data_IF_549954594598
#
_entry.id   IF_549954594598
#
_cell.length_a   1.000
_cell.length_b   1.000
_cell.length_c   1.000
_cell.angle_alpha   90.00
_cell.angle_beta   90.00
_cell.angle_gamma   90.00
#
_symmetry.space_group_name_H-M   'P 1'
#
loop_
_entity.id
_entity.type
_entity.pdbx_description
1 polymer ?
#
# COMPACT_ATOMS: atom_id res chain seq x y z
N UNK A 1 -4.39 15.77 -18.98
CA UNK A 1 -5.07 14.22 -19.43
C UNK A 1 -5.01 13.34 -18.24
N UNK A 2 -5.86 12.62 -18.24
CA UNK A 2 -5.61 11.42 -16.80
C UNK A 2 -5.02 10.53 -16.88
N UNK A 3 -4.31 9.91 -15.74
CA UNK A 3 -3.56 8.57 -16.16
C UNK A 3 -4.23 7.47 -17.04
N UNK A 4 -3.40 7.53 -17.95
CA UNK A 4 -4.07 6.21 -18.85
C UNK A 4 -3.84 4.94 -18.44
N UNK A 5 -2.70 4.47 -17.74
CA UNK A 5 -2.88 3.38 -17.07
C UNK A 5 -3.31 3.08 -16.62
N UNK A 6 -3.97 3.79 -15.40
CA UNK A 6 -5.29 3.77 -14.59
C UNK A 6 -6.25 3.44 -15.35
N UNK A 7 -6.92 4.26 -16.27
CA UNK A 7 -8.10 4.33 -17.12
C UNK A 7 -7.84 2.97 -17.99
N UNK A 8 -6.50 2.15 -18.06
CA UNK A 8 -6.68 1.08 -18.87
C UNK A 8 -7.76 0.00 -17.55
N UNK A 9 -6.55 -0.21 -16.41
CA UNK A 9 -7.17 -0.84 -14.89
C UNK A 9 -8.25 -1.18 -14.74
N UNK A 10 -8.98 0.30 -15.32
CA UNK A 10 -10.56 0.89 -15.38
C UNK A 10 -11.62 0.27 -15.76
N UNK A 11 -10.99 -0.08 -16.92
CA UNK A 11 -11.44 -0.09 -17.98
C UNK A 11 -11.55 -1.70 -17.91
N UNK A 12 -11.05 -2.28 -18.15
CA UNK A 12 -10.20 -3.63 -18.10
C UNK A 12 -11.40 -4.51 -17.17
N UNK A 13 -11.53 -4.03 -15.46
CA UNK A 13 -12.26 -4.17 -14.46
C UNK A 13 -13.62 -4.25 -14.76
N UNK A 14 -14.62 -2.79 -15.51
CA UNK A 14 -15.69 -2.89 -15.84
C UNK A 14 -16.04 -3.52 -16.76
N UNK A 15 -15.15 -4.09 -18.01
CA UNK A 15 -15.58 -4.75 -19.33
C UNK A 15 -15.33 -6.14 -18.60
N UNK A 16 -14.95 -7.06 -17.97
CA UNK A 16 -14.14 -7.91 -17.37
C UNK A 16 -16.06 -8.59 -16.36
N UNK A 17 -16.39 -7.39 -15.59
CA UNK A 17 -17.74 -7.66 -14.87
C UNK A 17 -18.96 -7.30 -15.66
N UNK A 18 -19.34 -6.73 -16.92
CA UNK A 18 -20.49 -6.55 -17.56
C UNK A 18 -19.85 -4.95 -18.84
N UNK A 19 -20.72 -4.99 -18.59
CA UNK A 19 -21.39 -3.79 -19.71
C UNK A 19 -20.74 -1.95 -19.31
N UNK A 20 -20.66 -1.18 -19.62
CA UNK A 20 -20.38 0.10 -19.14
C UNK A 20 -22.13 0.73 -18.51
N UNK A 21 -22.81 0.45 -18.78
CA UNK A 21 -24.43 0.20 -19.08
C UNK A 21 -24.81 -0.39 -17.33
N UNK A 22 -24.35 -1.95 -17.06
CA UNK A 22 -24.76 -2.50 -15.39
C UNK A 22 -23.87 -2.52 -14.68
N UNK A 23 -23.19 -1.86 -15.57
CA UNK A 23 -21.54 -1.00 -14.30
C UNK A 23 -22.46 0.27 -13.57
N UNK A 24 -22.48 0.68 -14.40
CA UNK A 24 -23.19 2.48 -14.39
C UNK A 24 -24.48 2.11 -13.10
N UNK A 25 -25.52 1.43 -13.20
CA UNK A 25 -27.17 0.85 -12.69
C UNK A 25 -26.65 0.46 -11.51
N UNK A 26 -25.48 -0.14 -11.51
CA UNK A 26 -24.67 -1.05 -9.87
C UNK A 26 -24.38 0.09 -9.04
N UNK A 27 -23.65 0.82 -9.92
CA UNK A 27 -22.79 2.34 -8.93
C UNK A 27 -22.92 3.44 -9.00
N UNK A 28 -24.45 3.29 -9.47
CA UNK A 28 -25.14 5.27 -9.49
C UNK A 28 -24.25 5.99 -10.55
N UNK A 29 -23.01 5.56 -10.95
CA UNK A 29 -22.12 6.18 -12.06
C UNK A 29 -22.83 6.69 -13.38
N UNK A 30 -22.91 7.62 -13.76
CA UNK A 30 -23.34 7.98 -15.26
C UNK A 30 -22.15 6.96 -16.06
N UNK A 31 -23.06 6.53 -17.44
CA UNK A 31 -22.06 5.39 -18.21
C UNK A 31 -21.34 6.67 -18.88
N UNK A 32 -21.74 7.94 -19.36
CA UNK A 32 -20.47 8.64 -19.76
C UNK A 32 -19.70 8.96 -18.74
N UNK A 33 -19.72 9.20 -17.72
CA UNK A 33 -18.35 9.34 -16.89
C UNK A 33 -17.69 7.89 -16.42
N UNK A 34 -18.07 6.93 -16.90
CA UNK A 34 -17.14 5.37 -16.95
C UNK A 34 -16.61 5.70 -17.98
N UNK A 35 -17.28 6.21 -19.04
CA UNK A 35 -16.62 6.04 -20.31
C UNK A 35 -15.38 6.80 -20.78
N UNK A 36 -15.71 8.29 -19.64
CA UNK A 36 -14.54 9.19 -19.92
C UNK A 36 -13.50 9.10 -18.64
N UNK A 37 -13.75 8.33 -18.07
CA UNK A 37 -12.84 7.42 -17.04
C UNK A 37 -11.77 6.29 -17.67
N UNK A 38 -12.54 5.50 -18.31
CA UNK A 38 -11.94 4.32 -18.90
C UNK A 38 -11.27 4.91 -20.27
N UNK A 39 -11.81 5.88 -20.86
CA UNK A 39 -10.28 6.72 -22.07
C UNK A 39 -9.69 7.56 -21.51
N UNK A 40 -9.36 7.84 -20.28
CA UNK A 40 -8.42 8.40 -19.65
C UNK A 40 -8.69 10.00 -20.30
N UNK A 41 -10.28 10.88 -20.92
CA UNK A 41 -10.49 11.47 -20.69
C UNK A 41 -10.86 12.89 -19.33
N UNK A 42 -10.79 11.76 -18.19
CA UNK A 42 -11.15 12.85 -17.17
C UNK A 42 -10.39 11.64 -15.95
N UNK A 43 -10.03 12.48 -14.87
CA UNK A 43 -9.71 11.81 -13.90
C UNK A 43 -10.85 11.50 -13.19
N UNK A 44 -10.88 9.93 -12.80
CA UNK A 44 -11.95 9.44 -11.54
C UNK A 44 -12.19 10.37 -10.19
N UNK A 45 -12.80 10.56 -9.47
CA UNK A 45 -13.65 10.75 -8.40
C UNK A 45 -13.10 9.42 -7.40
N UNK A 46 -12.22 9.78 -6.29
CA UNK A 46 -12.01 8.72 -5.10
C UNK A 46 -12.74 7.56 -5.00
N UNK A 47 -14.14 8.02 -4.35
CA UNK A 47 -15.23 7.57 -4.46
C UNK A 47 -15.66 6.54 -5.73
N UNK A 48 -15.29 7.41 -6.79
CA UNK A 48 -16.16 6.77 -8.22
C UNK A 48 -15.10 5.12 -8.29
N UNK A 49 -13.48 5.10 -7.63
CA UNK A 49 -13.09 3.90 -7.76
C UNK A 49 -13.25 3.33 -6.70
N UNK A 50 -13.89 3.87 -5.68
CA UNK A 50 -14.67 2.79 -4.42
C UNK A 50 -16.01 1.76 -5.20
N UNK A 51 -16.69 2.11 -5.64
CA UNK A 51 -17.80 1.97 -5.94
C UNK A 51 -17.68 1.20 -7.54
N UNK A 52 -16.21 1.79 -8.32
CA UNK A 52 -15.77 0.29 -9.28
C UNK A 52 -15.70 -0.70 -8.52
N UNK A 53 -14.65 -0.94 -7.74
CA UNK A 53 -13.83 -1.82 -6.76
C UNK A 53 -14.52 -2.72 -6.14
N UNK A 54 -16.17 -2.06 -5.46
CA UNK A 54 -16.61 -2.89 -4.95
C UNK A 54 -17.57 -3.76 -5.77
N UNK A 55 -17.94 -3.39 -6.73
CA UNK A 55 -19.37 -3.96 -7.95
C UNK A 55 -18.08 -5.29 -8.82
N UNK A 56 -17.02 -4.51 -9.29
CA UNK A 56 -16.36 -5.03 -9.76
C UNK A 56 -15.68 -6.45 -9.20
N UNK A 57 -15.60 -6.19 -7.82
CA UNK A 57 -14.14 -7.19 -7.19
C UNK A 57 -13.33 -7.74 -7.18
N UNK A 58 -12.23 -6.35 -7.67
CA UNK A 58 -11.49 -6.22 -8.16
C UNK A 58 -11.09 -5.04 -6.83
N UNK A 59 -9.17 -5.76 -6.50
CA UNK A 59 -9.11 -4.81 -5.65
C UNK A 59 -8.70 -3.67 -5.71
N UNK A 60 -9.03 -2.15 -4.76
CA UNK A 60 -8.92 -0.80 -4.78
C UNK A 60 -7.59 -0.59 -5.15
N UNK A 61 -6.46 -1.18 -4.74
CA UNK A 61 -5.06 -0.58 -4.58
C UNK A 61 -4.70 -1.29 -5.87
N UNK A 62 -5.01 -2.14 -6.61
CA UNK A 62 -4.51 -2.85 -8.12
C UNK A 62 -5.71 -1.59 -8.85
N UNK A 63 -6.88 -1.15 -8.93
CA UNK A 63 -7.54 0.22 -9.74
C UNK A 63 -6.54 1.66 -9.96
N UNK A 64 -6.41 1.86 -8.11
CA UNK A 64 -5.73 3.16 -8.11
C UNK A 64 -3.74 2.84 -8.67
N UNK A 65 -3.29 2.43 -8.27
CA UNK A 65 -1.89 1.80 -8.52
C UNK A 65 -1.16 0.64 -9.47
N UNK A 66 -2.14 -0.20 -9.38
CA UNK A 66 -1.88 -1.54 -10.20
C UNK A 66 -1.58 -2.51 -9.43
N UNK A 67 -0.83 -3.78 -10.28
CA UNK A 67 -0.89 -5.31 -9.18
C UNK A 67 0.48 -4.57 -8.17
N UNK A 68 0.75 -5.72 -7.77
CA UNK A 68 1.65 -5.92 -6.06
C UNK A 68 2.45 -5.26 -6.21
N UNK A 69 3.53 -5.73 -8.15
CA UNK A 69 4.61 -5.79 -7.69
C UNK A 69 4.64 -4.13 -8.43
N UNK A 70 4.00 -3.41 -9.27
CA UNK A 70 4.05 -1.94 -8.87
C UNK A 70 3.60 -1.15 -7.95
N UNK A 71 2.87 -1.69 -6.87
CA UNK A 71 2.90 -1.07 -5.75
C UNK A 71 3.98 -1.04 -4.94
N UNK A 72 4.58 -2.46 -5.31
CA UNK A 72 6.43 -2.68 -4.24
C UNK A 72 6.93 -1.37 -5.04
N UNK A 73 7.44 -1.35 -6.71
CA UNK A 73 7.93 -0.69 -7.12
C UNK A 73 7.83 0.74 -6.59
N UNK A 74 6.49 1.23 -6.61
CA UNK A 74 6.12 2.81 -6.27
C UNK A 74 6.52 3.25 -4.93
N UNK A 75 6.61 2.02 -3.84
CA UNK A 75 6.86 2.21 -2.24
C UNK A 75 8.43 1.70 -2.31
N UNK A 76 8.94 1.12 -2.71
CA UNK A 76 10.48 1.46 -3.30
C UNK A 76 10.98 2.57 -3.05
N UNK A 77 10.26 3.32 -4.68
CA UNK A 77 10.56 5.06 -4.90
C UNK A 77 10.23 5.86 -3.61
N UNK A 78 9.47 5.33 -3.68
CA UNK A 78 9.31 6.50 -1.66
C UNK A 78 9.89 6.09 -0.67
N UNK A 79 11.05 6.67 -0.20
CA UNK A 79 11.56 6.56 0.75
C UNK A 79 11.05 6.85 1.69
N UNK A 80 10.46 5.25 2.19
CA UNK A 80 9.67 5.52 3.69
C UNK A 80 11.02 5.58 4.23
N UNK A 81 10.50 6.05 5.83
CA UNK A 81 11.45 5.86 6.89
C UNK A 81 11.61 4.55 7.60
N UNK A 82 11.99 3.49 7.28
CA UNK A 82 12.04 2.09 7.55
C UNK A 82 12.94 1.69 8.34
N UNK A 83 13.26 2.44 9.13
CA UNK A 83 14.23 2.49 10.41
C UNK A 83 14.23 3.68 11.69
N UNK A 84 14.49 3.66 12.90
CA UNK A 84 13.76 4.11 14.45
C UNK A 84 15.02 5.38 14.19
N UNK A 85 15.98 5.48 13.56
CA UNK A 85 16.98 6.18 12.99
C UNK A 85 16.91 7.28 12.30
N UNK A 86 15.95 6.87 11.12
CA UNK A 86 15.81 8.26 10.11
C UNK A 86 16.77 8.03 8.58
N UNK A 87 17.47 7.05 8.88
CA UNK A 87 18.49 6.74 7.63
C UNK A 87 18.02 5.67 6.95
N UNK A 88 17.52 5.52 5.70
CA UNK A 88 17.41 4.44 5.05
C UNK A 88 17.87 4.34 3.68
N UNK A 89 19.20 3.31 3.94
CA UNK A 89 20.35 3.31 2.86
C UNK A 89 19.66 2.03 1.72
N UNK A 90 19.82 1.41 0.20
CA UNK A 90 19.20 0.84 -0.32
C UNK A 90 18.74 -0.67 0.80
N UNK A 91 20.23 -1.45 1.04
CA UNK A 91 19.81 -2.72 1.95
C UNK A 91 19.01 -2.61 2.99
N UNK A 92 19.18 -1.73 4.04
CA UNK A 92 17.81 -1.62 4.79
C UNK A 92 16.15 -1.39 4.58
N UNK A 93 15.94 -0.69 3.36
CA UNK A 93 14.62 -0.86 2.70
C UNK A 93 14.36 -2.18 1.93
N UNK A 94 15.53 -2.75 1.45
CA UNK A 94 15.18 -3.97 1.07
C UNK A 94 15.30 -5.04 1.43
N UNK A 95 15.31 -5.34 3.00
CA UNK A 95 15.46 -6.13 3.59
C UNK A 95 14.09 -5.82 4.72
N UNK A 96 13.65 -4.69 4.64
CA UNK A 96 12.23 -4.32 5.39
C UNK A 96 11.38 -4.72 4.46
N UNK A 97 11.29 -4.53 3.29
CA UNK A 97 10.66 -5.12 2.12
C UNK A 97 10.03 -6.26 1.61
N UNK A 98 11.62 -6.96 1.79
CA UNK A 98 11.81 -8.79 1.96
C UNK A 98 11.08 -8.98 3.14
N UNK A 99 10.79 -8.77 4.18
CA UNK A 99 10.26 -8.95 5.18
C UNK A 99 8.43 -9.07 5.11
N UNK A 100 8.79 -7.94 5.29
CA UNK A 100 6.47 -7.33 4.66
C UNK A 100 6.36 -7.89 3.47
N UNK A 101 6.79 -8.24 2.51
CA UNK A 101 6.25 -8.88 1.55
C UNK A 101 5.93 -11.02 1.49
N UNK A 102 6.86 -11.41 2.26
CA UNK A 102 6.86 -12.62 3.11
C UNK A 102 6.26 -13.30 4.32
N UNK A 103 5.97 -12.13 5.18
CA UNK A 103 5.20 -12.52 6.31
C UNK A 103 3.75 -13.18 6.03
N UNK A 104 3.31 -12.81 5.28
CA UNK A 104 1.88 -13.18 4.84
C UNK A 104 2.14 -14.87 4.16
N UNK A 105 3.02 -15.09 3.84
CA UNK A 105 3.52 -16.47 3.22
C UNK A 105 3.81 -17.59 4.49
N UNK A 106 4.20 -16.97 5.58
CA UNK A 106 5.13 -18.00 6.77
C UNK A 106 3.66 -18.71 7.41
N UNK A 107 4.21 -19.58 8.05
CA UNK A 107 2.98 -20.52 8.82
C UNK A 107 2.79 -19.30 10.16
N UNK A 108 1.70 -20.12 10.64
CA UNK A 108 1.35 -19.24 12.05
C UNK A 108 2.42 -19.01 13.41
N UNK A 109 3.39 -20.17 13.77
CA UNK A 109 4.42 -20.07 14.38
C UNK A 109 5.43 -19.66 14.10
N UNK A 110 5.92 -19.39 12.38
CA UNK A 110 6.69 -18.33 12.40
C UNK A 110 6.66 -16.59 12.73
N UNK A 111 5.44 -16.51 12.66
CA UNK A 111 4.86 -15.53 12.51
C UNK A 111 4.61 -14.60 13.70
N UNK A 112 4.56 -15.93 14.34
CA UNK A 112 4.40 -15.56 16.45
C UNK A 112 5.64 -15.64 16.96
N UNK A 113 7.36 -16.46 16.25
CA UNK A 113 8.01 -15.94 16.54
C UNK A 113 8.95 -14.87 16.33
N UNK A 114 8.79 -14.17 15.14
CA UNK A 114 9.06 -12.96 14.53
C UNK A 114 8.67 -11.96 15.43
N UNK A 115 7.14 -11.93 15.83
CA UNK A 115 6.86 -11.29 16.47
C UNK A 115 7.73 -10.94 17.87
N UNK A 116 7.86 -11.69 17.97
CA UNK A 116 8.10 -11.98 19.68
C UNK A 116 10.11 -11.77 19.24
N UNK A 117 10.72 -11.68 17.90
CA UNK A 117 12.04 -11.03 18.17
C UNK A 117 11.60 -9.71 17.91
N UNK A 118 10.81 -9.38 17.27
CA UNK A 118 10.57 -7.54 16.71
C UNK A 118 10.46 -6.61 18.19
N UNK A 119 9.75 -7.29 19.28
CA UNK A 119 9.26 -7.06 20.28
C UNK A 119 10.47 -6.72 21.20
N UNK A 120 11.86 -7.80 21.11
CA UNK A 120 12.60 -7.86 22.35
C UNK A 120 13.48 -7.03 21.62
N UNK A 121 13.71 -6.68 20.19
CA UNK A 121 14.54 -5.64 19.46
C UNK A 121 14.32 -4.06 19.94
N UNK A 122 12.59 -3.91 19.48
CA UNK A 122 11.99 -2.92 20.07
C UNK A 122 12.51 -2.55 21.58
N UNK A 123 12.42 -3.47 22.52
CA UNK A 123 12.40 -2.79 24.04
C UNK A 123 13.89 -2.95 24.25
N UNK A 124 14.38 -3.58 23.77
CA UNK A 124 16.23 -2.92 23.72
C UNK A 124 16.21 -1.81 23.37
N UNK A 125 16.24 -1.64 22.05
CA UNK A 125 15.78 -0.23 21.49
C UNK A 125 16.24 0.77 22.16
N UNK A 126 14.51 1.06 23.11
CA UNK A 126 13.66 1.75 23.94
C UNK A 126 14.81 1.81 24.95
N UNK A 127 15.15 0.93 25.30
CA UNK A 127 16.44 0.70 26.99
C UNK A 127 17.59 1.74 26.66
N UNK A 128 17.98 1.20 25.52
CA UNK A 128 19.71 2.02 25.07
C UNK A 128 19.20 3.23 24.97
N UNK A 129 18.53 4.10 24.15
CA UNK A 129 17.85 5.32 23.97
C UNK A 129 17.73 6.13 25.71
N UNK A 130 16.99 5.81 26.44
CA UNK A 130 16.81 5.58 27.99
C UNK A 130 18.23 5.75 28.62
N UNK A 131 18.60 4.56 27.99
CA UNK A 131 20.24 4.99 28.97
C UNK A 131 20.83 5.99 28.76
N UNK A 132 21.15 6.16 27.26
CA UNK A 132 22.15 7.03 26.46
C UNK A 132 21.15 8.14 26.78
N UNK A 133 19.85 8.68 27.29
CA UNK A 133 19.49 10.20 27.40
C UNK A 133 19.28 10.46 29.20
N UNK A 134 19.78 9.46 30.08
CA UNK A 134 19.99 9.28 31.11
C UNK A 134 21.88 9.91 31.15
N UNK A 135 22.44 9.62 30.57
CA UNK A 135 23.95 9.88 30.67
C UNK A 135 24.13 11.33 30.19
N UNK A 136 23.38 11.29 29.05
CA UNK A 136 23.64 12.81 28.76
C UNK A 136 23.26 13.85 29.62
N UNK A 137 21.61 13.84 30.30
CA UNK A 137 20.60 14.71 31.25
C UNK A 137 21.56 14.53 32.59
N UNK A 138 22.52 13.79 32.74
CA UNK A 138 23.39 13.89 34.12
C UNK A 138 22.35 13.55 35.56
N UNK A 139 21.03 12.56 35.35
CA UNK A 139 20.27 12.49 36.29
C UNK A 139 20.60 11.45 37.09
N UNK A 140 22.11 10.98 37.65
CA UNK A 140 22.02 10.25 38.93
C UNK A 140 21.40 10.52 39.76
N UNK A 141 20.64 9.16 40.36
CA UNK A 141 19.86 9.38 41.40
C UNK A 141 20.95 9.01 43.12
#
# INVERSE_FOLDING_TARGET
MADSKRAERIRKAILEHGTYEEVADKTGINVRTLVRIATAKTEPKFSDVIEIAKITGTDLNTLAHGDALAVKEDATERKLITSADGYTDKETTDAHNFIIWNIRTLDKQDIISLARQVSALSSYSYSAKMLTRKLITGDEQ
#
